data_IF_596044810421
#
_entry.id   IF_596044810421
#
_cell.length_a   1.000
_cell.length_b   1.000
_cell.length_c   1.000
_cell.angle_alpha   90.00
_cell.angle_beta   90.00
_cell.angle_gamma   90.00
#
_symmetry.space_group_name_H-M   'P 1'
#
loop_
_entity.id
_entity.type
_entity.pdbx_description
1 polymer ?
#
# COMPACT_ATOMS: atom_id res chain seq x y z
N UNK A 1 29.67 -15.85 41.13
CA UNK A 1 30.82 -15.27 40.67
C UNK A 1 31.41 -15.60 39.52
N UNK A 2 31.48 -15.07 38.83
CA UNK A 2 31.22 -13.33 38.15
C UNK A 2 32.04 -13.71 36.83
N UNK A 3 30.96 -12.79 35.72
CA UNK A 3 31.33 -13.12 34.68
C UNK A 3 32.24 -11.48 34.48
N UNK A 4 33.06 -11.55 33.78
CA UNK A 4 33.53 -9.87 33.51
C UNK A 4 34.46 -10.07 32.05
N UNK A 5 34.14 -10.01 30.62
CA UNK A 5 34.11 -9.38 29.46
C UNK A 5 34.37 -7.87 29.55
N UNK A 6 35.35 -7.12 29.19
CA UNK A 6 36.03 -5.83 29.44
C UNK A 6 34.90 -5.36 27.90
N UNK A 7 34.22 -3.95 28.21
CA UNK A 7 33.95 -3.44 27.27
C UNK A 7 35.22 -2.13 26.75
N UNK A 8 34.98 -2.59 25.43
CA UNK A 8 35.62 -1.48 24.13
C UNK A 8 35.12 -0.23 24.28
N UNK A 9 35.72 0.98 25.47
CA UNK A 9 35.39 2.38 25.10
C UNK A 9 35.64 2.73 23.23
N UNK A 10 34.48 3.34 22.66
CA UNK A 10 34.17 4.17 21.61
C UNK A 10 34.09 6.06 21.87
N UNK A 11 35.61 6.37 21.19
CA UNK A 11 35.71 7.87 21.80
C UNK A 11 34.75 8.63 20.44
N UNK A 12 34.15 9.73 21.49
CA UNK A 12 33.05 10.67 21.49
C UNK A 12 33.87 11.24 19.82
N UNK A 13 33.04 12.11 18.80
CA UNK A 13 33.78 13.02 18.02
C UNK A 13 33.80 14.07 18.42
N UNK A 14 34.62 15.22 18.18
CA UNK A 14 35.01 16.70 18.75
C UNK A 14 34.33 17.60 17.81
N UNK A 15 33.14 17.96 18.85
CA UNK A 15 32.56 19.25 18.22
C UNK A 15 33.35 20.17 17.36
N UNK A 16 32.55 21.05 16.40
CA UNK A 16 33.78 22.21 15.84
C UNK A 16 33.92 23.25 16.73
N UNK A 17 35.03 23.83 17.01
CA UNK A 17 34.53 25.43 18.22
C UNK A 17 34.48 26.72 17.26
N UNK A 18 33.79 27.18 17.65
CA UNK A 18 34.09 28.73 16.82
C UNK A 18 34.45 29.67 17.96
N UNK A 19 35.69 30.43 17.49
CA UNK A 19 36.39 31.10 18.67
C UNK A 19 35.54 32.71 17.91
N UNK A 20 35.06 33.24 19.45
CA UNK A 20 35.30 34.76 19.27
C UNK A 20 36.29 35.48 20.26
N UNK A 21 36.27 36.82 19.78
CA UNK A 21 36.84 37.56 20.48
C UNK A 21 37.12 37.88 21.91
N UNK A 22 36.38 37.50 22.46
CA UNK A 22 35.90 37.52 23.91
C UNK A 22 35.72 36.74 25.01
N UNK A 23 37.10 35.43 25.65
CA UNK A 23 37.15 34.78 26.44
C UNK A 23 36.09 34.29 27.36
N UNK A 24 34.52 34.01 26.49
CA UNK A 24 33.53 33.25 27.85
C UNK A 24 33.11 32.13 26.66
N UNK A 25 33.28 30.97 26.87
CA UNK A 25 32.57 29.93 26.67
C UNK A 25 30.71 29.80 26.51
N UNK A 26 30.48 30.69 25.48
CA UNK A 26 28.43 30.58 25.65
C UNK A 26 28.64 28.90 25.42
N UNK A 27 28.41 27.83 26.14
CA UNK A 27 27.50 26.83 26.14
C UNK A 27 26.23 27.02 24.49
N UNK A 28 26.06 27.14 23.80
CA UNK A 28 24.67 27.10 22.51
C UNK A 28 24.07 26.23 22.99
N UNK A 29 23.15 25.86 23.80
CA UNK A 29 21.89 25.20 24.27
C UNK A 29 21.16 25.06 22.77
N UNK A 30 21.01 23.47 22.25
CA UNK A 30 20.72 22.93 21.15
C UNK A 30 19.41 23.52 21.13
N UNK A 31 17.89 24.33 20.45
CA UNK A 31 17.19 24.71 20.60
C UNK A 31 16.37 23.40 19.86
N UNK A 32 15.37 22.77 20.49
CA UNK A 32 15.02 21.91 20.22
C UNK A 32 14.48 22.12 18.86
N UNK A 33 14.21 21.13 17.87
CA UNK A 33 12.51 21.63 17.05
C UNK A 33 11.45 21.77 17.53
N UNK A 34 10.74 22.70 16.93
CA UNK A 34 9.96 23.16 17.71
C UNK A 34 8.51 21.53 17.89
N UNK A 35 8.71 21.24 19.21
CA UNK A 35 7.75 20.46 18.90
C UNK A 35 5.99 20.65 18.81
N UNK A 36 5.94 20.12 17.80
CA UNK A 36 4.63 20.58 16.92
C UNK A 36 3.69 19.57 17.89
N UNK A 37 2.61 19.95 18.16
CA UNK A 37 1.67 19.35 19.01
C UNK A 37 0.98 18.33 18.30
N UNK A 38 1.27 17.21 18.50
CA UNK A 38 1.11 15.33 18.28
C UNK A 38 -0.60 14.96 17.41
N UNK A 39 -1.40 16.17 17.82
CA UNK A 39 -2.66 16.58 17.61
C UNK A 39 -2.67 16.90 16.29
N UNK A 40 -2.00 17.70 15.76
CA UNK A 40 -1.85 18.67 14.45
C UNK A 40 -1.30 17.78 13.28
N UNK A 41 0.08 17.29 13.84
CA UNK A 41 0.61 16.00 13.13
C UNK A 41 -0.60 14.94 12.50
N UNK A 42 -1.40 14.50 13.34
CA UNK A 42 -2.49 13.68 13.12
C UNK A 42 -3.36 13.86 12.01
N UNK A 43 -3.74 14.84 12.69
CA UNK A 43 -4.75 15.58 11.39
C UNK A 43 -3.77 16.05 10.03
N UNK A 44 -3.03 16.28 9.91
CA UNK A 44 -2.01 16.12 8.72
C UNK A 44 -1.95 14.86 8.37
N UNK A 45 -1.62 13.55 9.11
CA UNK A 45 -1.48 12.50 7.98
C UNK A 45 -3.01 11.93 7.66
N UNK A 46 -3.98 12.56 8.41
CA UNK A 46 -5.39 11.47 7.95
C UNK A 46 -5.79 12.79 6.38
N UNK A 47 -5.19 14.04 6.64
CA UNK A 47 -5.94 14.58 5.17
C UNK A 47 -5.06 14.25 4.52
N UNK A 48 -3.66 14.11 4.32
CA UNK A 48 -2.63 13.57 3.76
C UNK A 48 -3.69 11.88 3.01
N UNK A 49 -3.53 10.84 3.73
CA UNK A 49 -4.08 9.79 3.59
C UNK A 49 -5.48 9.95 2.31
N UNK A 50 -6.40 11.05 3.37
CA UNK A 50 -8.07 11.30 2.36
C UNK A 50 -7.85 11.57 0.91
N UNK A 51 -6.42 12.34 0.77
CA UNK A 51 -6.24 13.39 -0.06
C UNK A 51 -5.61 11.80 -1.41
N UNK A 52 -4.77 10.98 -0.56
CA UNK A 52 -4.45 10.43 -1.92
C UNK A 52 -5.52 9.06 -1.83
N UNK A 53 -5.97 8.68 -0.73
CA UNK A 53 -7.17 7.79 -1.29
C UNK A 53 -8.32 8.52 -2.48
N UNK A 54 -7.99 9.83 -2.36
CA UNK A 54 -9.29 10.56 -3.11
C UNK A 54 -8.77 10.29 -4.77
N UNK A 55 -7.39 10.98 -5.07
CA UNK A 55 -6.58 11.08 -5.88
C UNK A 55 -6.51 9.74 -6.57
N UNK A 56 -6.33 8.74 -6.28
CA UNK A 56 -6.07 7.06 -6.56
C UNK A 56 -7.42 7.05 -6.71
N UNK A 57 -8.89 7.04 -6.53
CA UNK A 57 -10.34 6.66 -7.03
C UNK A 57 -10.35 7.58 -8.39
N UNK A 58 -9.74 8.69 -8.08
CA UNK A 58 -9.10 9.50 -9.70
C UNK A 58 -8.85 8.60 -10.81
N UNK A 59 -8.02 8.00 -10.59
CA UNK A 59 -7.26 7.29 -11.17
C UNK A 59 -8.12 5.67 -11.92
N UNK A 60 -8.49 5.14 -10.44
CA UNK A 60 -9.40 3.86 -11.10
C UNK A 60 -10.36 4.13 -11.60
N UNK A 61 -11.11 5.37 -11.37
CA UNK A 61 -12.56 5.99 -12.56
C UNK A 61 -12.37 5.74 -14.13
N UNK A 62 -10.30 6.24 -14.20
CA UNK A 62 -9.98 5.98 -15.62
C UNK A 62 -9.78 4.85 -16.44
N UNK A 63 -9.79 3.79 -15.16
CA UNK A 63 -9.73 2.53 -16.11
C UNK A 63 -10.92 1.52 -16.54
N UNK A 64 -10.56 1.62 -17.63
CA UNK A 64 -12.04 1.30 -18.33
C UNK A 64 -11.86 -0.46 -18.30
N UNK A 65 -10.84 -1.37 -18.67
CA UNK A 65 -11.04 -2.53 -18.68
C UNK A 65 -8.69 -3.20 -18.21
N UNK A 66 -8.69 -4.43 -17.87
CA UNK A 66 -7.75 -4.77 -17.48
C UNK A 66 -7.47 -6.41 -18.39
N UNK A 67 -6.75 -6.73 -18.71
CA UNK A 67 -6.16 -7.48 -19.73
C UNK A 67 -5.03 -8.15 -19.34
N UNK A 68 -4.79 -9.55 -19.26
CA UNK A 68 -3.24 -10.05 -19.91
C UNK A 68 -2.91 -10.54 -21.27
N UNK A 69 -1.95 -9.87 -21.40
CA UNK A 69 -1.56 -9.90 -22.79
C UNK A 69 -0.87 -11.19 -22.99
N UNK A 70 0.03 -11.28 -22.11
CA UNK A 70 1.04 -12.83 -22.42
C UNK A 70 1.84 -12.78 -20.92
N UNK A 71 2.13 -14.03 -20.87
CA UNK A 71 3.59 -13.95 -19.78
C UNK A 71 4.46 -14.30 -20.23
N UNK A 72 5.30 -13.37 -19.40
CA UNK A 72 7.33 -14.00 -19.74
C UNK A 72 7.62 -14.49 -18.86
N UNK A 73 8.91 -15.16 -18.93
CA UNK A 73 9.70 -15.79 -17.82
C UNK A 73 11.01 -15.00 -17.95
N UNK A 74 11.50 -14.98 -17.14
CA UNK A 74 12.27 -13.86 -16.18
C UNK A 74 12.64 -14.29 -15.08
N UNK A 75 14.06 -15.08 -14.82
CA UNK A 75 14.61 -14.90 -13.69
C UNK A 75 14.02 -16.48 -13.01
N UNK A 76 13.21 -17.77 -14.06
CA UNK A 76 12.97 -18.29 -13.53
C UNK A 76 11.45 -18.27 -12.50
N UNK A 77 10.76 -16.63 -12.92
CA UNK A 77 9.50 -16.19 -12.29
C UNK A 77 8.76 -16.34 -13.44
N UNK A 78 7.51 -16.37 -13.27
CA UNK A 78 6.46 -15.79 -14.71
C UNK A 78 5.86 -14.61 -13.89
N UNK A 79 6.15 -13.58 -15.16
CA UNK A 79 5.83 -12.49 -15.31
C UNK A 79 4.50 -12.66 -16.24
N UNK A 80 3.53 -12.01 -15.43
CA UNK A 80 2.11 -11.24 -16.22
C UNK A 80 2.06 -9.80 -17.35
N UNK A 81 2.16 -9.34 -17.87
CA UNK A 81 2.14 -8.39 -18.65
C UNK A 81 0.36 -7.98 -18.72
N UNK A 82 0.10 -7.05 -17.87
CA UNK A 82 -1.33 -6.28 -17.60
C UNK A 82 -0.93 -5.16 -18.72
N UNK A 83 -1.96 -5.32 -19.46
CA UNK A 83 -2.38 -4.06 -20.05
C UNK A 83 -3.82 -3.42 -20.03
N UNK A 84 -3.31 -2.09 -19.22
CA UNK A 84 -4.35 -1.57 -18.32
C UNK A 84 -4.80 -0.14 -19.32
N UNK A 85 -6.53 -0.79 -19.98
CA UNK A 85 -6.85 0.26 -20.70
C UNK A 85 -7.47 1.36 -19.87
N UNK A 86 -6.91 2.70 -20.39
CA UNK A 86 -7.75 4.10 -19.80
C UNK A 86 -8.70 4.38 -20.85
N UNK A 87 -9.89 5.77 -20.20
CA UNK A 87 -10.59 6.54 -20.82
C UNK A 87 -9.89 7.22 -21.97
N UNK A 88 -8.44 7.14 -22.07
CA UNK A 88 -7.93 7.57 -23.42
C UNK A 88 -6.39 7.80 -23.08
N UNK A 89 -6.05 7.36 -24.31
CA UNK A 89 -4.64 6.87 -24.42
C UNK A 89 -3.54 7.92 -23.79
N UNK A 90 -1.91 7.11 -23.05
CA UNK A 90 -2.11 5.87 -23.67
C UNK A 90 -2.43 5.37 -22.59
N UNK A 91 -2.25 4.01 -23.21
CA UNK A 91 -2.52 2.60 -22.23
C UNK A 91 -1.30 2.11 -21.39
N UNK A 92 -1.78 1.89 -20.43
CA UNK A 92 -0.59 0.92 -19.58
C UNK A 92 -0.15 -0.16 -19.55
N UNK A 93 0.99 -0.29 -19.18
CA UNK A 93 1.45 -1.88 -19.41
C UNK A 93 2.86 -1.93 -18.13
N UNK A 94 2.03 -3.22 -17.27
CA UNK A 94 2.82 -3.16 -16.17
C UNK A 94 2.68 -4.74 -15.64
N UNK A 95 4.31 -4.82 -15.58
CA UNK A 95 4.47 -6.70 -15.10
C UNK A 95 4.23 -7.21 -14.09
N UNK A 96 3.29 -7.69 -13.73
CA UNK A 96 3.38 -8.17 -12.12
C UNK A 96 3.67 -10.03 -12.22
N UNK A 97 4.44 -10.47 -10.93
CA UNK A 97 4.04 -11.68 -10.32
C UNK A 97 2.99 -12.33 -9.69
N UNK A 98 2.93 -13.96 -10.23
CA UNK A 98 1.58 -14.34 -8.88
C UNK A 98 1.86 -14.03 -7.82
N UNK A 99 2.58 -13.59 -7.07
CA UNK A 99 2.78 -13.79 -6.15
C UNK A 99 2.69 -12.21 -5.64
N UNK A 100 2.64 -11.02 -6.32
CA UNK A 100 2.18 -9.75 -6.36
C UNK A 100 0.80 -9.53 -6.01
N UNK A 101 0.14 -10.67 -7.28
CA UNK A 101 -1.55 -10.62 -6.74
C UNK A 101 -1.79 -10.90 -5.33
N UNK A 102 -1.14 -12.47 -5.26
CA UNK A 102 -1.21 -12.87 -3.53
C UNK A 102 -1.26 -11.73 -2.70
N UNK A 103 -0.21 -11.52 -2.48
CA UNK A 103 -0.06 -10.07 -1.81
C UNK A 103 -1.15 -8.66 -1.96
N UNK A 104 -1.78 -8.52 -2.96
CA UNK A 104 -2.55 -8.03 -2.90
C UNK A 104 -3.84 -8.12 -2.47
N UNK A 105 -4.25 -9.29 -3.05
CA UNK A 105 -5.47 -9.89 -2.07
C UNK A 105 -5.24 -9.66 -0.47
N UNK A 106 -4.16 -10.40 -0.25
CA UNK A 106 -4.03 -10.47 1.17
C UNK A 106 -4.08 -9.05 2.04
N UNK A 107 -3.57 -7.94 1.21
CA UNK A 107 -3.43 -6.50 1.62
C UNK A 107 -5.14 -6.05 2.34
N UNK A 108 -5.55 -6.35 0.84
CA UNK A 108 -7.42 -6.17 0.94
C UNK A 108 -8.13 -6.76 2.30
N UNK A 109 -7.74 -8.22 1.98
CA UNK A 109 -8.25 -8.73 3.50
C UNK A 109 -8.03 -8.12 4.62
N UNK A 110 -6.47 -7.77 4.67
CA UNK A 110 -6.53 -7.51 6.29
C UNK A 110 -7.28 -5.88 6.29
N UNK A 111 -7.13 -5.52 5.21
CA UNK A 111 -7.67 -3.93 5.01
C UNK A 111 -9.41 -3.77 5.48
N UNK A 112 -10.01 -5.16 5.60
CA UNK A 112 -11.57 -5.52 5.98
C UNK A 112 -11.39 -6.39 6.76
N UNK A 113 -10.64 -6.72 7.78
CA UNK A 113 -10.71 -7.53 8.50
C UNK A 113 -10.55 -7.35 9.81
N UNK A 114 -9.74 -5.67 9.77
CA UNK A 114 -9.61 -5.27 11.55
C UNK A 114 -10.72 -4.86 11.72
N UNK A 115 -10.42 -5.45 13.22
CA UNK A 115 -11.42 -5.36 14.60
C UNK A 115 -11.67 -3.78 15.12
N UNK A 116 -12.49 -3.30 15.74
CA UNK A 116 -14.21 -3.50 15.04
C UNK A 116 -14.15 -3.24 13.59
N UNK A 117 -14.73 -4.32 13.13
CA UNK A 117 -15.00 -3.90 11.34
C UNK A 117 -15.70 -2.90 11.02
N UNK A 118 -15.50 -2.15 10.03
CA UNK A 118 -16.36 -1.07 9.56
C UNK A 118 -17.92 -2.05 8.93
N UNK A 119 -18.87 -1.82 9.33
CA UNK A 119 -20.26 -2.46 8.44
C UNK A 119 -20.43 -1.92 7.22
N UNK A 120 -19.90 -1.51 6.82
CA UNK A 120 -20.29 -0.56 5.72
C UNK A 120 -20.26 -1.52 4.90
N UNK A 121 -21.18 -1.34 3.74
CA UNK A 121 -21.61 -2.01 2.33
C UNK A 121 -20.09 -2.38 1.65
N UNK A 122 -19.46 -1.79 1.24
CA UNK A 122 -18.38 -1.38 0.38
C UNK A 122 -17.33 -2.28 1.34
N UNK A 123 -17.08 -2.67 2.60
CA UNK A 123 -16.24 -3.59 3.26
C UNK A 123 -16.38 -4.89 3.16
N UNK A 124 -18.21 -4.84 3.49
CA UNK A 124 -18.85 -6.52 3.35
C UNK A 124 -18.86 -7.20 1.81
N UNK A 125 -19.27 -6.14 0.76
CA UNK A 125 -18.64 -6.78 -0.35
C UNK A 125 -17.12 -7.24 -0.65
N UNK A 126 -16.43 -6.59 -0.63
CA UNK A 126 -15.22 -7.06 -0.09
C UNK A 126 -14.29 -8.34 0.68
N UNK A 127 -15.15 -8.22 1.74
CA UNK A 127 -14.72 -9.06 2.69
C UNK A 127 -15.79 -10.37 2.17
N UNK A 128 -16.84 -10.45 1.59
CA UNK A 128 -17.45 -11.72 1.22
C UNK A 128 -16.73 -12.09 -0.54
N UNK A 129 -16.14 -11.08 -1.29
CA UNK A 129 -15.49 -11.51 -2.62
C UNK A 129 -14.03 -12.03 -1.84
N UNK A 130 -13.57 -11.78 -0.75
CA UNK A 130 -12.01 -12.00 -0.95
C UNK A 130 -12.01 -13.61 -0.16
N UNK A 131 -13.27 -13.94 1.14
CA UNK A 131 -13.68 -15.11 1.77
C UNK A 131 -14.26 -16.51 0.91
N UNK A 132 -14.92 -16.12 -0.28
CA UNK A 132 -16.17 -16.85 -0.76
C UNK A 132 -16.00 -17.17 -2.48
N UNK A 133 -15.51 -16.38 -2.67
CA UNK A 133 -14.91 -16.42 -4.63
C UNK A 133 -13.73 -16.93 -4.61
N UNK A 134 -13.96 -18.42 -5.54
CA UNK A 134 -12.60 -19.32 -5.87
C UNK A 134 -12.16 -18.94 -6.89
N UNK A 135 -12.08 -18.32 -7.76
CA UNK A 135 -11.15 -17.80 -8.80
C UNK A 135 -10.74 -16.42 -8.31
N UNK A 136 -9.98 -16.52 -7.26
CA UNK A 136 -8.42 -15.48 -7.02
C UNK A 136 -7.26 -15.86 -7.13
N UNK A 137 -6.40 -15.34 -6.88
CA UNK A 137 -5.22 -15.59 -6.74
C UNK A 137 -4.66 -16.09 -5.05
N UNK A 138 -5.02 -17.19 -4.89
CA UNK A 138 -4.97 -18.47 -3.85
C UNK A 138 -4.00 -19.34 -4.60
N UNK A 139 -2.74 -19.90 -3.53
CA UNK A 139 -1.76 -20.62 -3.53
C UNK A 139 -1.94 -22.19 -4.72
N UNK A 140 -3.27 -22.56 -4.45
CA UNK A 140 -3.83 -23.56 -5.00
C UNK A 140 -4.14 -23.69 -6.61
N UNK A 141 -4.49 -21.98 -6.59
CA UNK A 141 -4.57 -21.75 -8.40
C UNK A 141 -3.16 -21.66 -9.04
N UNK A 142 -2.41 -21.14 -8.18
CA UNK A 142 -0.99 -21.57 -8.88
C UNK A 142 -0.65 -22.79 -9.42
N UNK A 143 -0.81 -23.60 -8.80
CA UNK A 143 -0.87 -25.00 -8.83
C UNK A 143 -1.05 -26.12 -9.56
N UNK A 144 -2.37 -25.53 -9.60
CA UNK A 144 -3.53 -26.66 -10.27
C UNK A 144 -4.13 -25.50 -11.53
N UNK A 145 -4.03 -24.76 -11.82
CA UNK A 145 -4.17 -24.01 -12.96
C UNK A 145 -3.47 -24.25 -14.10
N UNK A 146 -3.56 -24.35 -15.19
CA UNK A 146 -3.31 -23.82 -16.34
C UNK A 146 -2.86 -22.45 -17.13
N UNK A 147 -2.01 -21.97 -17.67
CA UNK A 147 -1.21 -20.81 -17.80
C UNK A 147 -2.30 -19.88 -18.31
N UNK A 148 -3.59 -20.40 -19.58
CA UNK A 148 -4.60 -19.50 -19.85
C UNK A 148 -5.77 -19.32 -18.74
N UNK A 149 -5.86 -20.45 -17.99
CA UNK A 149 -7.05 -20.69 -16.69
C UNK A 149 -6.42 -19.20 -16.05
N UNK A 150 -5.43 -19.12 -15.49
CA UNK A 150 -4.90 -18.40 -14.63
C UNK A 150 -5.09 -17.07 -15.11
N UNK A 151 -4.34 -16.76 -16.30
CA UNK A 151 -4.70 -15.29 -16.64
C UNK A 151 -6.12 -14.95 -16.59
N UNK A 152 -6.90 -15.38 -17.00
CA UNK A 152 -8.41 -15.32 -16.79
C UNK A 152 -8.75 -15.23 -15.45
N UNK A 153 -8.30 -16.17 -14.21
CA UNK A 153 -8.29 -15.79 -12.98
C UNK A 153 -7.71 -14.80 -12.52
N UNK A 154 -6.98 -13.88 -13.18
CA UNK A 154 -6.06 -12.58 -12.58
C UNK A 154 -6.88 -11.86 -12.68
N UNK A 155 -6.83 -11.85 -14.29
CA UNK A 155 -7.80 -10.66 -14.93
C UNK A 155 -8.67 -10.17 -14.66
N UNK A 156 -9.78 -11.16 -14.44
CA UNK A 156 -10.87 -11.18 -13.73
C UNK A 156 -10.78 -10.54 -12.02
N UNK A 157 -9.88 -11.11 -11.12
CA UNK A 157 -10.05 -10.50 -10.09
C UNK A 157 -9.44 -9.30 -9.76
N UNK A 158 -8.20 -8.80 -10.74
CA UNK A 158 -7.95 -7.45 -10.52
C UNK A 158 -9.24 -6.74 -11.33
N UNK A 159 -9.72 -6.83 -12.28
CA UNK A 159 -10.72 -6.22 -12.76
C UNK A 159 -12.19 -5.83 -11.51
N UNK A 160 -12.41 -6.94 -10.95
CA UNK A 160 -13.30 -7.10 -9.60
C UNK A 160 -12.96 -6.11 -8.85
N UNK A 161 -11.89 -5.80 -7.92
CA UNK A 161 -11.14 -4.97 -7.23
C UNK A 161 -10.88 -3.95 -7.76
N UNK A 162 -10.97 -3.57 -9.39
CA UNK A 162 -11.09 -1.87 -9.42
C UNK A 162 -12.16 -1.54 -9.31
N UNK A 163 -13.29 -2.62 -9.80
CA UNK A 163 -14.90 -2.31 -9.31
C UNK A 163 -15.28 -1.90 -8.38
N UNK A 164 -14.72 -2.78 -7.14
CA UNK A 164 -14.97 -2.35 -5.63
C UNK A 164 -14.32 -1.22 -5.52
N UNK A 165 -13.12 -1.03 -5.96
CA UNK A 165 -12.12 -0.16 -5.19
C UNK A 165 -12.76 1.41 -5.46
N UNK A 166 -13.15 1.79 -6.50
CA UNK A 166 -13.39 3.09 -6.74
C UNK A 166 -14.80 3.09 -6.39
N UNK A 167 -15.90 2.44 -5.71
CA UNK A 167 -16.88 2.48 -4.77
C UNK A 167 -16.84 3.67 -3.43
N UNK A 168 -17.65 5.00 -3.19
CA UNK A 168 -17.39 5.66 -2.16
C UNK A 168 -18.97 5.28 -1.94
N UNK A 169 -18.95 4.99 -0.45
CA UNK A 169 -19.84 4.36 0.29
C UNK A 169 -19.90 5.92 1.56
N UNK A 170 -20.95 6.46 1.34
CA UNK A 170 -21.17 8.17 2.53
C UNK A 170 -21.87 6.79 3.60
N UNK A 171 -21.20 7.14 4.92
CA UNK A 171 -21.74 6.89 6.01
C UNK A 171 -22.67 7.52 6.88
N UNK A 172 -23.16 6.90 7.29
CA UNK A 172 -24.31 7.35 8.35
C UNK A 172 -23.49 7.72 9.73
N UNK A 173 -22.32 6.91 10.45
CA UNK A 173 -21.77 6.78 11.30
C UNK A 173 -20.22 7.58 11.28
N UNK A 174 -20.29 7.65 12.36
CA UNK A 174 -18.99 9.08 12.73
C UNK A 174 -17.37 8.08 12.58
N UNK A 175 -17.51 6.52 12.61
CA UNK A 175 -16.49 5.74 12.34
C UNK A 175 -16.07 5.94 11.06
N UNK A 176 -15.05 6.16 10.03
CA UNK A 176 -14.16 6.28 9.11
C UNK A 176 -13.96 5.13 8.71
N UNK A 177 -14.26 4.76 6.99
CA UNK A 177 -14.20 3.64 6.26
C UNK A 177 -11.99 3.64 6.36
N UNK A 178 -11.51 2.65 7.03
CA UNK A 178 -10.05 2.69 7.01
C UNK A 178 -9.51 2.03 5.36
N UNK A 179 -11.01 1.11 4.83
CA UNK A 179 -10.78 0.65 3.46
C UNK A 179 -10.72 1.46 2.89
N UNK A 180 -11.91 1.94 2.49
CA UNK A 180 -11.83 3.17 1.20
C UNK A 180 -10.60 4.21 1.37
N UNK A 181 -9.75 4.02 2.47
CA UNK A 181 -8.75 5.27 2.31
C UNK A 181 -7.33 4.19 1.64
N UNK A 182 -7.18 3.06 2.17
CA UNK A 182 -6.06 2.07 2.05
C UNK A 182 -6.35 1.36 0.77
N UNK A 183 -7.85 0.80 0.16
CA UNK A 183 -7.27 -0.02 -0.93
C UNK A 183 -7.64 0.38 -2.71
N UNK A 184 -8.15 2.04 -2.77
CA UNK A 184 -7.73 2.48 -3.63
C UNK A 184 -6.31 2.78 -4.03
N UNK A 185 -5.15 3.18 -3.07
CA UNK A 185 -4.38 3.66 -2.82
C UNK A 185 -3.50 1.82 -3.21
N UNK A 186 -3.54 0.87 -2.92
CA UNK A 186 -3.12 -0.16 -2.77
C UNK A 186 -3.37 -0.67 -4.76
N UNK A 187 -4.41 -0.14 -4.77
CA UNK A 187 -4.98 -0.43 -6.19
C UNK A 187 -4.36 0.32 -7.61
N UNK A 188 -4.30 1.25 -7.12
CA UNK A 188 -3.25 2.12 -8.08
C UNK A 188 -1.52 1.92 -7.89
N UNK A 189 -1.24 1.91 -6.84
CA UNK A 189 0.22 1.18 -6.76
C UNK A 189 0.22 -0.13 -7.50
N UNK A 190 -0.30 -1.15 -7.55
CA UNK A 190 -0.37 -2.51 -8.00
C UNK A 190 -0.44 -2.27 -10.03
N UNK A 191 -1.02 -1.29 -10.28
CA UNK A 191 -1.83 -0.64 -11.29
C UNK A 191 -0.35 0.39 -12.11
N UNK A 192 0.10 1.23 -11.12
CA UNK A 192 1.06 1.58 -11.81
C UNK A 192 2.63 1.52 -12.02
N UNK A 193 3.04 0.29 -11.57
CA UNK A 193 4.52 -0.08 -11.67
C UNK A 193 4.82 -0.05 -9.97
#
# INVERSE_FOLDING_TARGET
>A
MESMTAEVGCLEPLAPAVVTHSGAVVEATPIPPPLEPESQQRLNQDAHRRWRASTSVEFLNKVNSIDILKTRTEDRAVLYVLEVRLGRPPDLKVERRFTDFEELRQGIQSAVSVLPPCTCQYCLDLLVYVRFNMAQPRGFVKLTAGTEKRKKILAQFIGDMVAMGRRRVEKVSQRECKAQLLIPVMLEDFLLG
#
